data_IF_554666033358
#
_entry.id   IF_554666033358
#
_cell.length_a   1.000
_cell.length_b   1.000
_cell.length_c   1.000
_cell.angle_alpha   90.00
_cell.angle_beta   90.00
_cell.angle_gamma   90.00
#
_symmetry.space_group_name_H-M   'P 1'
#
loop_
_entity.id
_entity.type
_entity.pdbx_description
1 polymer ?
#
# COMPACT_ATOMS: atom_id res chain seq x y z
N UNK A 1 -29.00 -14.32 -15.93
CA UNK A 1 -28.58 -13.56 -14.51
C UNK A 1 -27.08 -14.01 -14.85
N UNK A 2 -26.46 -12.45 -14.95
CA UNK A 2 -25.02 -12.52 -15.17
C UNK A 2 -24.18 -12.82 -13.15
N UNK A 3 -23.37 -13.78 -13.33
CA UNK A 3 -22.85 -14.41 -12.47
C UNK A 3 -22.10 -13.05 -12.18
N UNK A 4 -22.04 -12.81 -10.26
CA UNK A 4 -21.86 -11.64 -9.58
C UNK A 4 -20.28 -11.07 -10.39
N UNK A 5 -20.11 -10.03 -10.51
CA UNK A 5 -19.31 -9.32 -10.41
C UNK A 5 -18.80 -8.66 -9.34
N UNK A 6 -17.73 -9.82 -8.92
CA UNK A 6 -16.78 -9.95 -7.63
C UNK A 6 -15.88 -9.01 -7.62
N UNK A 7 -16.28 -7.48 -7.17
CA UNK A 7 -15.80 -6.05 -6.89
C UNK A 7 -14.58 -5.87 -7.11
N UNK A 8 -13.57 -6.24 -7.49
CA UNK A 8 -11.72 -6.60 -7.81
C UNK A 8 -11.60 -5.79 -6.55
N UNK A 9 -10.77 -7.00 -5.92
CA UNK A 9 -10.05 -7.00 -4.54
C UNK A 9 -9.22 -5.34 -4.47
N UNK A 10 -9.66 -4.73 -3.10
CA UNK A 10 -8.94 -3.40 -2.71
C UNK A 10 -7.83 -4.04 -1.91
N UNK A 11 -6.83 -3.28 -2.74
CA UNK A 11 -5.40 -3.31 -2.04
C UNK A 11 -5.03 -2.04 -1.33
N UNK A 12 -4.57 -2.26 -0.20
CA UNK A 12 -4.03 -1.21 0.80
C UNK A 12 -2.69 -0.92 0.24
N UNK A 13 -2.11 0.48 -0.52
CA UNK A 13 -1.00 0.69 -0.85
C UNK A 13 0.01 1.15 0.22
N UNK A 14 -0.49 2.05 1.61
CA UNK A 14 -0.20 1.92 2.76
C UNK A 14 -0.32 0.89 3.90
N UNK A 15 1.08 0.36 4.12
CA UNK A 15 1.43 -1.10 5.10
C UNK A 15 -0.22 -0.90 6.28
N UNK A 16 -0.62 -1.34 5.94
CA UNK A 16 -1.91 -1.30 7.25
C UNK A 16 -1.38 -2.26 8.89
N UNK A 17 -0.63 -2.91 8.54
CA UNK A 17 0.26 -3.60 9.63
C UNK A 17 1.24 -2.45 10.86
N UNK A 18 1.43 -1.48 9.97
CA UNK A 18 2.17 -0.27 10.15
C UNK A 18 1.04 1.18 10.26
N UNK A 19 0.09 1.02 10.37
CA UNK A 19 -0.99 1.70 10.99
C UNK A 19 -0.21 2.97 11.46
N UNK A 20 -0.34 2.59 13.14
CA UNK A 20 0.24 3.56 13.93
C UNK A 20 1.82 4.46 13.52
N UNK A 21 2.77 4.12 12.97
CA UNK A 21 3.49 4.60 12.33
C UNK A 21 3.59 5.72 11.13
N UNK A 22 2.11 5.69 10.47
CA UNK A 22 1.69 6.52 9.82
C UNK A 22 0.78 7.64 10.16
N UNK A 23 0.25 7.10 11.33
CA UNK A 23 -0.71 8.02 12.07
C UNK A 23 0.11 9.11 12.92
N UNK A 24 1.20 8.52 13.81
CA UNK A 24 2.18 9.54 14.29
C UNK A 24 2.83 10.22 13.23
N UNK A 25 2.72 10.46 12.14
CA UNK A 25 3.10 11.02 10.63
C UNK A 25 1.92 11.65 10.20
N UNK A 26 0.74 11.78 10.77
CA UNK A 26 -0.01 12.80 10.73
C UNK A 26 -1.36 12.08 9.56
N UNK A 27 -1.27 10.34 8.80
CA UNK A 27 -2.47 10.04 8.10
C UNK A 27 -3.35 9.62 9.38
N UNK A 28 -4.49 10.62 9.34
CA UNK A 28 -5.59 10.95 9.94
C UNK A 28 -6.62 11.06 9.13
N UNK A 29 -8.30 11.09 10.22
CA UNK A 29 -9.11 11.90 9.63
C UNK A 29 -9.51 11.42 7.98
N UNK A 30 -9.45 12.28 6.99
CA UNK A 30 -9.31 12.72 5.95
C UNK A 30 -8.03 12.18 4.92
N UNK A 31 -7.01 11.74 5.20
CA UNK A 31 -6.06 11.40 5.19
C UNK A 31 -5.72 10.01 5.99
N UNK A 32 -6.26 9.05 6.69
CA UNK A 32 -6.36 8.19 7.47
C UNK A 32 -5.73 7.10 6.08
N UNK A 33 -5.11 6.02 6.39
CA UNK A 33 -4.34 5.14 5.31
C UNK A 33 -5.14 4.24 4.68
N UNK A 34 -6.55 3.96 5.11
CA UNK A 34 -7.61 3.83 4.70
C UNK A 34 -8.24 3.87 3.16
N UNK A 35 -8.01 5.42 3.48
CA UNK A 35 -8.05 6.17 1.67
C UNK A 35 -7.24 5.69 0.81
N UNK A 36 -6.11 5.36 0.85
CA UNK A 36 -4.91 4.72 0.19
C UNK A 36 -5.45 3.09 -0.22
N UNK A 37 -6.30 2.75 -0.99
CA UNK A 37 -6.56 1.89 -1.72
C UNK A 37 -6.73 1.84 -3.25
N UNK A 38 -6.35 0.69 -4.12
CA UNK A 38 -6.13 0.81 -5.50
C UNK A 38 -7.24 -0.82 -5.46
N UNK A 39 -8.07 -0.68 -6.55
CA UNK A 39 -8.46 -2.16 -7.20
C UNK A 39 -7.95 -2.69 -8.51
N UNK A 40 -7.32 -3.67 -8.06
CA UNK A 40 -6.46 -4.58 -8.96
C UNK A 40 -7.33 -6.03 -9.24
N UNK A 41 -7.66 -6.38 -10.47
CA UNK A 41 -7.22 -7.83 -11.09
C UNK A 41 -7.19 -8.81 -9.64
N UNK A 42 -7.97 -9.57 -9.64
CA UNK A 42 -7.30 -10.67 -8.66
C UNK A 42 -6.01 -11.40 -8.90
N UNK A 43 -5.77 -11.81 -9.95
CA UNK A 43 -4.35 -12.24 -10.19
C UNK A 43 -3.37 -11.28 -10.07
N UNK A 44 -3.64 -9.99 -10.14
CA UNK A 44 -2.37 -9.16 -9.49
C UNK A 44 -2.20 -9.22 -8.36
N UNK A 45 -3.45 -8.79 -7.98
CA UNK A 45 -3.60 -9.07 -6.35
C UNK A 45 -3.29 -9.43 -5.83
N UNK A 46 -3.18 -11.22 -6.10
CA UNK A 46 -2.53 -12.08 -5.47
C UNK A 46 -0.76 -12.08 -5.83
N UNK A 47 -0.32 -11.94 -6.82
CA UNK A 47 1.29 -11.64 -7.15
C UNK A 47 1.84 -10.84 -6.24
N UNK A 48 1.09 -9.90 -6.35
CA UNK A 48 1.71 -8.42 -5.55
C UNK A 48 2.00 -9.50 -3.41
N UNK A 49 1.25 -10.20 -3.24
CA UNK A 49 1.03 -10.80 -2.16
C UNK A 49 1.50 -12.39 -2.09
N UNK A 50 2.53 -12.48 -3.88
CA UNK A 50 3.00 -14.08 -3.41
C UNK A 50 2.64 -15.11 -3.73
N UNK A 51 1.31 -15.19 -4.74
CA UNK A 51 0.39 -16.22 -5.12
C UNK A 51 -0.57 -16.48 -4.29
N UNK A 52 -1.60 -15.46 -3.74
CA UNK A 52 -2.71 -15.45 -3.01
C UNK A 52 -2.68 -16.17 -1.78
N UNK A 53 -1.84 -16.34 -1.05
CA UNK A 53 -1.49 -17.26 0.41
C UNK A 53 -0.49 -16.12 0.88
N UNK A 54 -1.23 -14.56 1.33
CA UNK A 54 -1.32 -13.88 2.14
C UNK A 54 0.23 -13.65 3.33
N UNK A 55 -0.09 -14.93 4.09
CA UNK A 55 0.90 -15.15 4.99
C UNK A 55 2.17 -15.69 4.84
N UNK A 56 2.26 -16.61 3.38
CA UNK A 56 3.46 -16.91 2.56
C UNK A 56 4.03 -15.98 2.40
N UNK A 57 3.56 -15.00 1.41
CA UNK A 57 3.74 -13.67 0.97
C UNK A 57 5.01 -12.75 1.83
N UNK A 58 4.15 -12.53 3.13
CA UNK A 58 5.25 -12.20 4.39
C UNK A 58 6.89 -12.45 4.15
N UNK A 59 7.15 -13.98 3.83
CA UNK A 59 8.27 -14.47 3.85
C UNK A 59 8.96 -13.91 2.91
N UNK A 60 8.21 -13.35 1.80
CA UNK A 60 9.10 -12.96 0.39
C UNK A 60 9.69 -11.84 0.77
N UNK A 61 11.35 -11.78 -0.53
CA UNK A 61 11.94 -9.88 -0.30
C UNK A 61 11.28 -9.49 -0.70
N UNK A 62 10.38 -9.65 -1.37
CA UNK A 62 9.48 -8.62 -2.82
C UNK A 62 8.15 -8.39 -2.43
N UNK A 63 7.70 -8.68 -0.78
CA UNK A 63 6.67 -8.07 -0.03
C UNK A 63 6.61 -6.78 -0.05
N UNK A 64 4.76 -6.17 -0.71
CA UNK A 64 4.74 -5.12 -0.37
C UNK A 64 4.81 -4.00 0.81
N UNK A 65 4.41 -4.39 1.68
CA UNK A 65 4.36 -3.71 2.93
C UNK A 65 6.04 -3.70 3.40
N UNK A 66 6.37 -5.02 3.41
CA UNK A 66 8.13 -4.90 3.51
C UNK A 66 8.94 -3.85 3.03
N UNK A 67 9.21 -3.91 1.69
CA UNK A 67 9.43 -3.21 0.31
C UNK A 67 9.17 -1.75 0.65
N UNK A 68 7.79 -1.26 0.67
CA UNK A 68 7.10 0.19 1.31
C UNK A 68 8.25 0.73 2.47
N UNK A 69 8.07 -0.40 3.94
CA UNK A 69 8.64 0.41 4.89
C UNK A 69 10.04 0.21 4.70
N UNK A 70 10.63 -0.77 4.09
CA UNK A 70 12.35 -0.32 3.55
C UNK A 70 12.44 0.65 2.65
N UNK A 71 11.30 1.18 2.21
CA UNK A 71 12.33 2.48 0.73
C UNK A 71 12.14 3.85 2.02
N UNK A 72 10.62 3.63 2.72
CA UNK A 72 10.40 5.06 3.93
C UNK A 72 11.48 4.99 4.39
N UNK A 73 12.33 4.02 5.11
CA UNK A 73 13.35 4.20 6.28
C UNK A 73 14.38 4.27 5.38
N UNK A 74 14.98 4.05 4.41
CA UNK A 74 16.09 4.32 3.87
C UNK A 74 15.89 5.84 3.43
N UNK A 75 14.97 6.60 3.16
CA UNK A 75 14.45 7.82 2.47
C UNK A 75 15.04 8.80 3.62
N UNK A 76 14.11 8.27 4.86
CA UNK A 76 14.37 9.22 6.19
C UNK A 76 15.71 9.19 7.09
N UNK A 77 16.21 8.20 6.00
CA UNK A 77 18.09 7.91 7.12
C UNK A 77 18.93 9.04 5.96
N UNK A 78 18.42 8.98 4.58
CA UNK A 78 19.13 9.57 3.48
C UNK A 78 18.80 10.78 3.49
N UNK A 79 17.51 11.39 4.21
CA UNK A 79 17.68 13.00 4.21
C UNK A 79 18.30 13.46 5.89
N UNK A 80 18.49 12.56 6.65
CA UNK A 80 18.63 13.01 7.99
C UNK A 80 17.41 13.37 8.57
N UNK A 81 16.65 13.34 8.40
CA UNK A 81 15.24 13.72 9.41
C UNK A 81 14.06 13.06 8.40
N UNK A 82 12.88 12.81 8.99
CA UNK A 82 11.38 12.22 9.42
C UNK A 82 10.84 12.92 7.62
N UNK A 83 10.17 11.99 6.84
CA UNK A 83 9.75 12.07 5.71
C UNK A 83 8.24 13.18 5.96
N UNK A 84 7.90 14.25 5.67
CA UNK A 84 6.67 14.31 5.04
C UNK A 84 6.07 13.89 4.64
N UNK A 85 4.40 14.10 4.80
CA UNK A 85 3.49 12.98 4.35
C UNK A 85 3.87 12.95 3.19
N UNK A 86 3.43 14.09 1.96
CA UNK A 86 3.72 14.17 0.86
C UNK A 86 4.81 13.64 0.44
N UNK A 87 6.00 13.31 0.95
CA UNK A 87 7.33 12.77 0.74
C UNK A 87 7.26 11.48 0.71
N UNK A 88 6.21 10.99 1.84
CA UNK A 88 6.18 9.28 1.79
C UNK A 88 4.85 8.85 0.79
N UNK A 89 3.90 10.02 0.64
CA UNK A 89 3.43 9.58 -0.61
C UNK A 89 3.85 9.78 -2.12
N UNK A 90 5.14 10.54 -2.39
CA UNK A 90 5.64 10.34 -3.49
C UNK A 90 6.22 9.40 -3.36
N UNK A 91 7.15 8.68 -2.47
CA UNK A 91 7.65 7.46 -2.43
C UNK A 91 7.28 6.24 -3.01
N UNK A 92 5.63 6.09 -2.08
CA UNK A 92 4.79 5.25 -2.74
C UNK A 92 4.21 4.77 -4.01
N UNK A 93 4.24 6.78 -4.28
CA UNK A 93 3.05 6.09 -6.14
C UNK A 93 4.50 5.83 -7.20
N UNK A 94 5.76 6.67 -6.26
CA UNK A 94 6.92 6.18 -7.21
C UNK A 94 7.07 4.42 -7.48
N UNK A 95 6.89 3.68 -6.49
CA UNK A 95 6.90 2.21 -6.36
C UNK A 95 5.44 1.98 -7.09
N UNK A 96 4.78 2.05 -6.51
CA UNK A 96 3.17 2.01 -7.61
C UNK A 96 3.62 2.07 -9.11
N UNK A 97 4.07 2.65 -9.59
CA UNK A 97 4.31 3.08 -11.00
C UNK A 97 5.49 1.79 -11.47
N UNK A 98 6.56 1.52 -10.42
CA UNK A 98 7.61 0.53 -10.76
C UNK A 98 6.54 -1.09 -11.15
N UNK A 99 5.89 -1.28 -9.65
CA UNK A 99 5.59 -2.36 -9.94
C UNK A 99 3.80 -2.58 -10.51
N UNK A 100 3.61 -1.74 -11.34
CA UNK A 100 2.39 -1.26 -12.44
C UNK A 100 1.25 -1.49 -11.17
N UNK A 101 1.28 -1.16 -10.05
CA UNK A 101 0.04 -0.86 -9.39
C UNK A 101 -0.47 0.84 -9.57
N UNK A 102 -2.15 0.48 -10.18
CA UNK A 102 -2.42 1.54 -11.00
C UNK A 102 -2.73 2.84 -9.49
N UNK A 103 -2.18 3.94 -9.85
CA UNK A 103 -2.18 5.15 -9.16
C UNK A 103 -3.08 5.91 -8.98
N UNK A 104 -4.34 5.36 -9.15
CA UNK A 104 -6.24 6.02 -8.65
C UNK A 104 -6.53 5.20 -7.72
N UNK A 105 -6.42 6.04 -6.70
CA UNK A 105 -6.94 5.98 -5.43
C UNK A 105 -7.95 5.59 -5.30
N UNK A 106 -9.13 4.52 -4.89
CA UNK A 106 -10.08 4.37 -4.63
C UNK A 106 -10.17 4.53 -2.32
N UNK A 107 -11.26 4.62 -2.40
CA UNK A 107 -11.29 5.02 -0.74
C UNK A 107 -11.72 3.23 -0.49
N UNK A 108 -10.91 3.17 0.71
CA UNK A 108 -11.58 1.76 1.06
C UNK A 108 -12.26 1.87 1.90
N UNK A 109 -13.08 0.89 3.02
CA UNK A 109 -14.08 0.83 3.71
C UNK A 109 -13.51 1.65 5.22
N UNK A 110 -14.38 3.00 4.74
CA UNK A 110 -14.52 3.41 6.24
C UNK A 110 -14.66 3.10 7.54
N UNK A 111 -13.80 2.96 8.21
CA UNK A 111 -14.51 2.59 10.11
C UNK A 111 -15.50 3.65 10.45
#
# INVERSE_FOLDING_TARGET
AGAGMSDAPKHHVLPQEHREWFERRGFRGDMDIDQFCVRLEQADHEAIHGGGNWKLGRMWPGEWNRMIMEALHEAEITAGRRLTRNQVLDIVVERMKIYKVPITFTKGRSR
#
